data_IF_713123050125
#
_entry.id   IF_713123050125
#
_cell.length_a   1.000
_cell.length_b   1.000
_cell.length_c   1.000
_cell.angle_alpha   90.00
_cell.angle_beta   90.00
_cell.angle_gamma   90.00
#
_symmetry.space_group_name_H-M   'P 1'
#
loop_
_entity.id
_entity.type
_entity.pdbx_description
1 polymer ?
#
# COMPACT_ATOMS: atom_id res chain seq x y z
N UNK A 1 -49.01 50.59 4.70
CA UNK A 1 -47.85 50.06 3.81
C UNK A 1 -46.82 50.08 3.43
N UNK A 2 -46.10 51.20 3.86
CA UNK A 2 -44.48 51.47 3.66
C UNK A 2 -43.66 50.57 4.53
N UNK A 3 -43.81 50.69 5.51
CA UNK A 3 -43.18 49.84 6.65
C UNK A 3 -43.19 48.63 6.02
N UNK A 4 -44.25 47.20 5.53
CA UNK A 4 -44.20 46.53 5.61
C UNK A 4 -43.11 45.52 4.35
N UNK A 5 -42.95 46.61 3.45
CA UNK A 5 -42.03 46.37 2.20
C UNK A 5 -40.82 46.41 2.46
N UNK A 6 -40.06 47.54 3.68
CA UNK A 6 -38.99 47.50 4.43
C UNK A 6 -38.38 46.20 5.28
N UNK A 7 -39.75 46.00 6.12
CA UNK A 7 -39.43 44.74 6.83
C UNK A 7 -39.59 43.02 6.25
N UNK A 8 -39.68 43.62 4.80
CA UNK A 8 -39.94 42.13 4.08
C UNK A 8 -38.69 42.01 3.79
N UNK A 9 -37.90 43.01 3.22
CA UNK A 9 -36.52 43.26 2.58
C UNK A 9 -35.34 42.92 3.84
N UNK A 10 -35.72 43.59 4.92
CA UNK A 10 -35.05 42.99 6.13
C UNK A 10 -34.66 41.60 6.50
N UNK A 11 -35.97 41.10 6.69
CA UNK A 11 -36.16 39.47 6.74
C UNK A 11 -35.47 38.88 5.43
N UNK A 12 -35.94 39.17 4.05
CA UNK A 12 -35.23 38.25 3.31
C UNK A 12 -33.13 38.58 3.20
N UNK A 13 -32.97 39.69 3.70
CA UNK A 13 -31.37 39.69 3.85
C UNK A 13 -31.00 39.12 5.00
N UNK A 14 -31.35 38.73 5.65
CA UNK A 14 -31.38 38.27 6.94
C UNK A 14 -31.64 36.61 6.67
N UNK A 15 -32.31 36.21 6.14
CA UNK A 15 -32.34 35.00 5.43
C UNK A 15 -31.25 34.43 4.58
N UNK A 16 -30.67 35.52 3.15
CA UNK A 16 -29.56 35.24 2.63
C UNK A 16 -28.69 34.55 3.78
N UNK A 17 -27.81 35.86 4.50
CA UNK A 17 -26.64 35.60 5.14
C UNK A 17 -27.19 33.96 5.93
N UNK A 18 -27.71 33.96 6.49
CA UNK A 18 -28.08 32.23 6.96
C UNK A 18 -27.41 31.30 5.88
N UNK A 19 -27.70 31.68 5.01
CA UNK A 19 -27.55 30.52 3.87
C UNK A 19 -26.00 30.16 3.43
N UNK A 20 -25.56 31.46 3.69
CA UNK A 20 -23.61 31.28 3.37
C UNK A 20 -23.50 30.60 3.97
N UNK A 21 -23.53 30.66 5.83
CA UNK A 21 -22.37 29.99 6.34
C UNK A 21 -22.21 28.55 6.39
N UNK A 22 -23.31 27.49 5.42
CA UNK A 22 -23.15 26.08 5.40
C UNK A 22 -22.02 25.88 4.33
N UNK A 23 -21.44 26.61 3.29
CA UNK A 23 -20.65 26.37 2.49
C UNK A 23 -19.08 25.94 3.06
N UNK A 24 -19.07 25.96 4.22
CA UNK A 24 -17.36 25.82 4.76
C UNK A 24 -17.43 24.31 5.69
N UNK A 25 -17.52 23.70 4.61
CA UNK A 25 -17.28 22.22 4.86
C UNK A 25 -16.05 22.10 4.22
N UNK A 26 -15.34 21.63 5.42
CA UNK A 26 -13.98 20.97 4.97
C UNK A 26 -14.01 19.84 4.95
N UNK A 27 -14.81 19.29 3.62
CA UNK A 27 -14.15 17.92 3.09
C UNK A 27 -13.10 17.69 3.41
N UNK A 28 -12.75 16.47 4.59
CA UNK A 28 -11.22 16.10 4.49
C UNK A 28 -11.25 15.34 3.31
N UNK A 29 -10.83 16.00 1.92
CA UNK A 29 -9.87 15.68 0.98
C UNK A 29 -8.62 14.49 1.60
N UNK A 30 -8.53 13.28 1.36
CA UNK A 30 -7.80 12.30 1.64
C UNK A 30 -6.70 12.68 0.54
N UNK A 31 -5.97 14.23 0.58
CA UNK A 31 -5.04 14.04 -0.43
C UNK A 31 -3.42 13.20 -0.21
N UNK A 32 -3.09 12.85 -1.25
CA UNK A 32 -2.11 12.18 -1.38
C UNK A 32 -0.88 13.03 -0.64
N UNK A 33 -0.07 12.83 0.43
CA UNK A 33 0.87 13.50 1.29
C UNK A 33 1.99 13.47 0.53
N UNK A 34 2.98 14.11 -0.45
CA UNK A 34 3.85 14.02 -1.41
C UNK A 34 4.64 14.18 -0.54
N UNK A 35 5.13 15.05 0.88
CA UNK A 35 6.69 14.58 1.94
C UNK A 35 6.25 13.76 2.76
N UNK A 36 5.59 12.32 2.59
CA UNK A 36 5.76 11.22 3.55
C UNK A 36 7.31 10.95 3.15
N UNK A 37 8.24 10.49 4.80
CA UNK A 37 9.61 10.09 4.53
C UNK A 37 9.46 8.51 4.01
N UNK A 38 10.89 8.53 3.58
CA UNK A 38 11.84 7.24 3.00
C UNK A 38 11.78 6.14 4.01
N UNK A 39 11.22 5.02 4.02
CA UNK A 39 11.29 3.65 5.21
C UNK A 39 12.51 3.35 4.48
N UNK A 40 12.65 3.16 3.18
CA UNK A 40 13.97 2.10 2.39
C UNK A 40 15.01 2.96 1.75
N UNK A 41 15.42 3.95 2.29
CA UNK A 41 16.35 5.68 2.35
C UNK A 41 18.01 4.82 2.21
N UNK A 42 18.38 3.74 3.05
CA UNK A 42 19.13 3.42 3.13
C UNK A 42 19.44 2.05 2.13
N UNK A 43 18.77 1.50 1.71
CA UNK A 43 18.76 0.40 0.98
C UNK A 43 18.49 0.84 -0.97
N UNK A 44 19.39 -0.16 -1.14
CA UNK A 44 19.51 0.13 -2.91
C UNK A 44 18.37 0.01 -3.89
N UNK A 45 18.30 1.06 -4.84
CA UNK A 45 16.68 1.26 -5.52
C UNK A 45 16.53 -0.17 -6.40
N UNK A 46 17.30 -1.01 -6.48
CA UNK A 46 17.08 -2.47 -6.88
C UNK A 46 17.80 -3.57 -5.63
N UNK A 47 16.85 -4.76 -5.63
CA UNK A 47 17.20 -6.06 -4.34
C UNK A 47 17.08 -7.46 -5.14
N UNK A 48 17.95 -7.93 -6.20
CA UNK A 48 18.02 -8.94 -6.52
C UNK A 48 17.38 -10.22 -5.66
N UNK A 49 16.29 -10.52 -5.98
CA UNK A 49 15.66 -11.98 -4.89
C UNK A 49 15.91 -13.16 -5.36
N UNK A 50 15.95 -13.85 -4.51
CA UNK A 50 16.10 -15.37 -4.53
C UNK A 50 14.74 -16.06 -4.87
N UNK A 51 13.84 -17.28 -5.92
CA UNK A 51 12.99 -17.79 -6.27
C UNK A 51 12.71 -19.01 -4.84
N UNK A 52 13.75 -19.14 -4.57
CA UNK A 52 13.31 -20.41 -3.39
C UNK A 52 12.92 -19.58 -2.00
N UNK A 53 13.25 -18.38 -1.36
CA UNK A 53 13.25 -17.31 -0.76
C UNK A 53 11.22 -17.25 -0.72
N UNK A 54 11.43 -16.91 -1.83
CA UNK A 54 9.80 -16.42 -2.19
C UNK A 54 9.14 -17.77 -2.08
N UNK A 55 9.39 -18.65 -2.51
CA UNK A 55 8.29 -19.55 -2.64
C UNK A 55 8.02 -20.44 -1.38
N UNK A 56 9.44 -20.61 -0.35
CA UNK A 56 9.34 -20.60 1.11
C UNK A 56 8.36 -20.07 1.60
N UNK A 57 8.27 -18.74 1.50
CA UNK A 57 7.11 -17.66 2.41
C UNK A 57 5.92 -18.27 2.44
N UNK A 58 5.42 -18.48 1.40
CA UNK A 58 4.22 -18.97 0.61
C UNK A 58 3.34 -20.12 1.72
N UNK A 59 4.65 -21.34 2.34
CA UNK A 59 4.24 -22.28 3.16
C UNK A 59 4.09 -21.78 4.59
N UNK A 60 4.52 -20.47 4.96
CA UNK A 60 4.41 -20.11 6.21
C UNK A 60 2.80 -20.33 6.70
N UNK A 61 2.77 -20.67 8.03
CA UNK A 61 1.23 -20.51 8.54
C UNK A 61 1.11 -19.13 9.23
N UNK A 62 -0.06 -18.72 9.44
CA UNK A 62 -0.22 -17.58 10.42
C UNK A 62 0.04 -17.47 11.87
N UNK A 63 0.90 -16.55 12.15
CA UNK A 63 1.85 -16.59 13.43
C UNK A 63 3.00 -16.85 13.43
N UNK A 64 3.47 -17.35 12.27
CA UNK A 64 4.93 -17.50 12.22
C UNK A 64 5.93 -16.65 12.00
N UNK A 65 6.93 -16.40 12.62
CA UNK A 65 8.05 -15.62 12.87
C UNK A 65 8.83 -16.00 11.41
N UNK A 66 9.60 -14.96 10.91
CA UNK A 66 9.57 -14.87 9.48
C UNK A 66 11.01 -14.01 9.57
N UNK A 67 12.25 -14.93 8.95
CA UNK A 67 13.27 -13.57 8.79
C UNK A 67 14.33 -14.32 7.35
N UNK A 68 13.59 -12.93 6.36
CA UNK A 68 14.34 -13.33 5.26
C UNK A 68 15.15 -12.22 5.11
N UNK A 69 16.05 -13.91 4.49
CA UNK A 69 17.15 -13.17 3.25
C UNK A 69 16.96 -12.70 1.83
N UNK A 70 15.81 -11.65 1.78
CA UNK A 70 15.30 -11.83 0.44
C UNK A 70 16.68 -11.25 -0.56
N UNK A 71 17.52 -10.99 -0.51
CA UNK A 71 18.62 -10.74 -1.36
C UNK A 71 19.57 -11.66 -1.52
N UNK A 72 20.60 -12.23 -2.81
CA UNK A 72 20.60 -13.08 -2.75
C UNK A 72 22.46 -12.47 -3.14
N UNK A 73 22.53 -11.15 -3.19
CA UNK A 73 23.60 -10.20 -3.14
C UNK A 73 24.24 -9.19 -2.09
N UNK A 74 23.15 -8.79 -1.14
CA UNK A 74 23.48 -7.88 -0.57
C UNK A 74 23.01 -8.69 0.95
N UNK A 75 22.84 -7.62 2.44
CA UNK A 75 22.22 -8.32 3.54
C UNK A 75 21.00 -7.21 3.63
N UNK A 76 20.27 -7.81 2.45
CA UNK A 76 18.90 -7.32 2.94
C UNK A 76 17.94 -8.44 3.92
N UNK A 77 17.74 -8.20 4.86
CA UNK A 77 17.35 -8.63 5.89
C UNK A 77 15.59 -8.33 6.11
N UNK A 78 14.58 -9.05 5.67
CA UNK A 78 13.58 -8.71 6.60
C UNK A 78 12.89 -9.58 7.08
N UNK A 79 12.64 -9.14 8.50
CA UNK A 79 11.91 -9.51 9.46
C UNK A 79 10.29 -9.30 10.14
N UNK A 80 9.83 -10.31 10.76
CA UNK A 80 8.62 -10.18 10.55
C UNK A 80 7.60 -11.30 11.24
N UNK A 81 6.37 -11.40 11.61
CA UNK A 81 5.15 -12.21 11.33
C UNK A 81 4.44 -12.49 10.37
N UNK A 82 4.23 -13.74 10.26
CA UNK A 82 2.79 -13.98 9.31
C UNK A 82 1.48 -13.38 9.88
N UNK A 83 0.56 -12.24 9.25
CA UNK A 83 -0.61 -11.93 9.86
C UNK A 83 -1.34 -12.60 8.47
N UNK A 84 -1.46 -12.88 8.02
CA UNK A 84 -2.28 -13.79 6.63
C UNK A 84 -1.55 -14.57 5.93
N UNK A 85 -2.04 -16.07 6.05
CA UNK A 85 -1.54 -16.66 4.54
C UNK A 85 -3.16 -17.86 4.50
N UNK A 86 -3.64 -17.20 2.63
CA UNK A 86 -4.35 -17.47 1.98
C UNK A 86 -4.33 -18.61 0.42
N UNK A 87 -5.17 -19.44 0.75
CA UNK A 87 -5.27 -20.23 -0.61
C UNK A 87 -6.35 -20.68 -1.22
N UNK A 88 -6.91 -20.19 -2.34
CA UNK A 88 -8.13 -20.23 -3.10
C UNK A 88 -7.88 -21.25 -4.53
N UNK A 89 -9.39 -21.47 -5.09
CA UNK A 89 -9.32 -22.08 -6.01
C UNK A 89 -8.04 -22.87 -6.32
N UNK A 90 -8.42 -24.09 -5.42
CA UNK A 90 -7.26 -25.66 -5.52
C UNK A 90 -6.05 -24.83 -5.23
N UNK A 91 -5.58 -23.99 -4.48
CA UNK A 91 -3.91 -23.45 -4.75
C UNK A 91 -3.61 -22.95 -6.12
N UNK A 92 -4.64 -22.85 -7.00
CA UNK A 92 -4.26 -21.67 -8.08
C UNK A 92 -3.71 -20.64 -7.41
N UNK A 93 -5.03 -19.58 -6.65
CA UNK A 93 -4.11 -18.71 -6.37
C UNK A 93 -3.40 -19.00 -4.61
N UNK A 94 -2.65 -18.53 -4.40
CA UNK A 94 -2.19 -18.21 -2.73
C UNK A 94 -1.24 -16.87 -2.30
N UNK A 95 -1.56 -16.46 -1.26
CA UNK A 95 -1.34 -15.15 -1.16
C UNK A 95 -0.91 -15.30 0.54
N UNK A 96 0.61 -14.53 0.94
CA UNK A 96 0.43 -14.10 2.64
C UNK A 96 1.21 -12.78 2.37
N UNK A 97 1.09 -12.59 3.76
CA UNK A 97 0.79 -11.17 4.16
C UNK A 97 2.02 -11.53 5.92
N UNK A 98 2.97 -10.65 5.35
CA UNK A 98 3.99 -10.73 6.52
C UNK A 98 4.21 -8.59 7.24
N UNK A 99 3.66 -9.02 8.03
CA UNK A 99 3.86 -7.54 9.31
C UNK A 99 5.67 -7.64 9.93
N UNK A 100 6.05 -6.48 9.06
CA UNK A 100 7.90 -6.28 9.53
C UNK A 100 7.79 -5.74 11.23
N UNK A 101 8.80 -6.57 11.52
CA UNK A 101 9.12 -6.31 12.99
C UNK A 101 10.54 -5.21 12.62
N UNK A 102 10.98 -5.11 11.56
CA UNK A 102 12.70 -3.83 11.35
C UNK A 102 12.27 -3.29 10.47
N UNK A 103 10.42 -2.97 9.48
CA UNK A 103 10.72 -2.16 9.22
C UNK A 103 9.14 -1.46 9.63
N UNK A 104 9.03 -0.73 10.51
CA UNK A 104 7.93 -0.28 11.57
C UNK A 104 6.46 0.29 10.21
N UNK A 105 5.07 -0.43 10.40
CA UNK A 105 4.73 0.02 9.49
C UNK A 105 4.37 -0.79 8.04
N UNK A 106 5.34 -1.45 7.90
CA UNK A 106 5.76 -2.46 6.59
C UNK A 106 5.11 -3.52 6.42
N UNK A 107 4.42 -3.84 5.33
CA UNK A 107 4.19 -5.33 4.99
C UNK A 107 4.81 -5.60 4.02
N UNK A 108 5.18 -7.36 3.48
CA UNK A 108 5.58 -7.68 2.41
C UNK A 108 3.92 -8.40 2.10
N UNK A 109 3.73 -8.29 0.84
CA UNK A 109 2.52 -8.90 0.64
C UNK A 109 3.15 -9.81 -0.49
N UNK A 110 2.92 -11.19 -0.67
CA UNK A 110 3.36 -11.76 -1.88
C UNK A 110 2.35 -12.81 -2.36
N UNK A 111 2.07 -13.09 -3.38
CA UNK A 111 1.33 -13.60 -4.58
C UNK A 111 2.04 -14.61 -5.13
N UNK A 112 1.19 -16.21 -5.14
CA UNK A 112 1.28 -16.53 -6.78
C UNK A 112 -0.18 -17.34 -7.26
N UNK A 113 0.43 -17.05 -8.39
CA UNK A 113 -0.92 -17.44 -9.49
C UNK A 113 -0.60 -18.51 -10.14
N UNK A 114 -1.37 -19.17 -10.36
CA UNK A 114 -0.86 -20.45 -11.42
C UNK A 114 -2.31 -20.24 -12.30
N UNK A 115 -2.16 -20.27 -13.68
CA UNK A 115 -3.41 -19.90 -14.65
C UNK A 115 -3.08 -21.42 -15.10
N UNK A 116 -4.22 -21.60 -15.77
CA UNK A 116 -5.49 -22.93 -16.57
C UNK A 116 -4.27 -23.67 -17.14
N UNK A 117 -3.31 -22.84 -17.35
CA UNK A 117 -1.91 -23.72 -18.65
C UNK A 117 -0.91 -24.30 -17.60
N UNK A 118 -0.86 -24.19 -16.60
CA UNK A 118 0.23 -24.24 -15.30
C UNK A 118 1.20 -23.05 -15.62
N UNK A 119 1.16 -21.92 -16.18
CA UNK A 119 2.16 -20.91 -15.69
C UNK A 119 1.73 -20.68 -14.56
N UNK A 120 3.19 -19.95 -13.68
CA UNK A 120 3.27 -19.33 -12.45
C UNK A 120 3.65 -18.01 -12.19
N UNK A 121 2.83 -17.27 -11.99
CA UNK A 121 3.18 -16.15 -12.23
C UNK A 121 3.42 -15.45 -10.23
N UNK A 122 4.30 -14.78 -10.23
CA UNK A 122 4.38 -14.46 -8.31
C UNK A 122 4.47 -12.17 -8.77
N UNK A 123 3.57 -11.87 -7.81
CA UNK A 123 3.67 -10.49 -7.52
C UNK A 123 3.67 -10.18 -5.93
N UNK A 124 4.44 -9.19 -5.79
CA UNK A 124 4.76 -9.04 -4.17
C UNK A 124 4.82 -7.52 -3.97
N UNK A 125 4.79 -7.11 -2.68
CA UNK A 125 5.47 -5.91 -2.72
C UNK A 125 5.78 -5.15 -0.98
N UNK A 126 6.54 -4.93 -0.86
CA UNK A 126 7.02 -4.78 0.44
C UNK A 126 6.36 -2.86 0.23
N UNK A 127 5.54 -2.33 1.45
CA UNK A 127 4.89 -1.08 1.21
C UNK A 127 4.87 -0.70 2.78
N UNK A 128 4.59 0.61 3.51
CA UNK A 128 4.08 0.88 4.50
C UNK A 128 3.46 2.35 3.96
N UNK A 129 2.09 2.52 4.75
CA UNK A 129 1.17 3.61 4.48
C UNK A 129 1.90 4.76 4.65
N UNK A 130 2.59 5.02 5.73
CA UNK A 130 3.20 5.90 6.49
C UNK A 130 4.18 6.28 5.76
N UNK A 131 4.89 5.73 5.19
CA UNK A 131 5.97 6.47 4.11
C UNK A 131 5.51 6.20 2.50
N UNK A 132 6.86 7.08 2.18
CA UNK A 132 6.60 7.61 0.83
C UNK A 132 7.23 6.54 -0.31
N UNK A 133 7.86 5.46 0.12
CA UNK A 133 8.54 4.67 -0.79
C UNK A 133 8.07 3.31 -0.64
N UNK A 134 8.13 2.32 -1.32
CA UNK A 134 8.06 0.85 -1.28
C UNK A 134 9.02 0.00 -2.30
N UNK A 135 8.79 -1.02 -1.91
CA UNK A 135 9.46 -2.29 -2.99
C UNK A 135 8.63 -2.84 -3.79
N UNK A 136 8.70 -3.22 -4.88
CA UNK A 136 7.84 -4.04 -6.29
C UNK A 136 8.47 -4.93 -6.75
N UNK A 137 8.05 -6.60 -6.48
CA UNK A 137 8.36 -7.07 -7.05
C UNK A 137 8.45 -7.25 -8.58
N UNK A 138 9.42 -7.26 -9.50
CA UNK A 138 9.23 -7.33 -10.90
C UNK A 138 10.21 -8.81 -11.10
N UNK A 139 10.03 -9.68 -12.34
CA UNK A 139 10.89 -10.58 -13.10
C UNK A 139 11.14 -9.62 -14.20
N UNK A 140 12.62 -10.13 -14.18
CA UNK A 140 13.15 -8.87 -15.53
C UNK A 140 14.11 -10.23 -15.76
N UNK A 141 14.41 -10.70 -17.22
CA UNK A 141 15.01 -11.48 -17.87
C UNK A 141 15.21 -13.41 -16.84
N UNK A 142 14.02 -13.27 -16.21
CA UNK A 142 13.90 -14.75 -15.36
C UNK A 142 14.56 -13.96 -14.29
N UNK A 143 14.74 -13.43 -13.75
CA UNK A 143 15.46 -12.94 -12.50
C UNK A 143 14.35 -11.92 -11.86
N UNK A 144 13.74 -12.71 -10.31
CA UNK A 144 12.95 -11.57 -9.70
C UNK A 144 13.47 -10.66 -9.19
N UNK A 145 13.46 -9.31 -8.64
CA UNK A 145 13.88 -8.04 -8.26
C UNK A 145 13.13 -7.50 -7.63
N UNK A 146 13.74 -6.90 -7.00
CA UNK A 146 12.65 -5.60 -6.11
C UNK A 146 12.81 -4.53 -6.06
N UNK A 147 12.18 -3.63 -6.76
CA UNK A 147 12.44 -2.36 -7.31
C UNK A 147 11.45 -1.51 -6.39
N UNK A 148 12.58 -0.33 -5.93
CA UNK A 148 12.39 0.83 -5.27
C UNK A 148 11.06 1.72 -5.88
N UNK A 149 10.17 2.05 -5.85
CA UNK A 149 9.28 3.22 -6.13
C UNK A 149 8.45 4.16 -5.10
N UNK A 150 8.33 4.99 -5.65
CA UNK A 150 7.54 6.02 -4.99
C UNK A 150 6.06 5.69 -4.25
N UNK A 151 5.87 5.60 -3.00
CA UNK A 151 4.18 5.21 -2.42
C UNK A 151 2.99 5.95 -3.92
N UNK A 152 3.47 7.60 -3.96
CA UNK A 152 2.24 8.24 -4.71
C UNK A 152 2.15 7.64 -6.31
N UNK A 153 3.08 6.22 -6.80
CA UNK A 153 2.83 6.32 -8.16
C UNK A 153 1.97 4.89 -8.27
N UNK A 154 1.64 4.24 -7.33
CA UNK A 154 0.14 3.70 -6.76
C UNK A 154 -1.02 4.22 -7.34
N UNK A 155 -1.14 5.52 -6.91
CA UNK A 155 -1.93 5.88 -6.78
C UNK A 155 -2.80 6.31 -8.64
N UNK A 156 -1.75 6.23 -9.22
CA UNK A 156 -1.94 7.01 -10.71
C UNK A 156 -2.13 5.43 -11.71
N UNK A 157 -1.93 3.94 -11.30
CA UNK A 157 -2.01 2.86 -11.78
C UNK A 157 -3.71 2.68 -12.35
#
# INVERSE_FOLDING_TARGET
MKNLRTLALCVSLSLITLCGSAQNGDIPINEPDLNKPELFKTLPASIPVSKDQLVSLLDYQVGSPVSLNLSAASAFRFEGNVIASVSKYENSIQSVIVRSTNYPGARLTLSRITDDKGNITYTGRILSREHGDLYELKNTDNQFVLVKRKYNSLLNE
#
